data_IF_633980417368
#
_entry.id   IF_633980417368
#
_cell.length_a   1.000
_cell.length_b   1.000
_cell.length_c   1.000
_cell.angle_alpha   90.00
_cell.angle_beta   90.00
_cell.angle_gamma   90.00
#
_symmetry.space_group_name_H-M   'P 1'
#
loop_
_entity.id
_entity.type
_entity.pdbx_description
1 polymer ?
#
# COMPACT_ATOMS: atom_id res chain seq x y z
N UNK A 1 -14.07 -9.03 3.53
CA UNK A 1 -13.17 -10.07 4.47
C UNK A 1 -12.17 -8.52 4.93
N UNK A 2 -12.16 -9.07 7.07
CA UNK A 2 -11.58 -8.26 7.56
C UNK A 2 -10.13 -8.88 8.06
N UNK A 3 -8.85 -8.35 7.72
CA UNK A 3 -7.45 -9.10 7.92
C UNK A 3 -6.77 -7.85 8.65
N UNK A 4 -6.35 -8.40 9.91
CA UNK A 4 -5.98 -7.92 10.86
C UNK A 4 -4.07 -8.19 10.57
N UNK A 5 -3.37 -6.76 10.90
CA UNK A 5 -1.71 -7.25 10.38
C UNK A 5 -1.21 -6.23 11.32
N UNK A 6 -0.82 -7.33 12.39
CA UNK A 6 0.01 -6.59 13.68
C UNK A 6 1.68 -6.71 13.23
N UNK A 7 2.35 -5.61 13.87
CA UNK A 7 3.60 -5.79 13.60
C UNK A 7 4.71 -5.73 15.15
N UNK A 8 5.37 -6.55 15.50
CA UNK A 8 5.75 -6.62 16.98
C UNK A 8 7.16 -5.74 16.61
N UNK A 9 7.50 -5.00 17.26
CA UNK A 9 8.69 -4.07 17.36
C UNK A 9 9.40 -4.34 19.09
N UNK A 10 9.88 -5.05 19.79
CA UNK A 10 10.22 -5.31 20.76
C UNK A 10 8.76 -5.34 21.51
N UNK A 11 8.06 -4.77 22.38
CA UNK A 11 7.20 -4.33 23.06
C UNK A 11 6.07 -3.84 22.82
N UNK A 12 6.35 -3.07 21.88
CA UNK A 12 5.44 -2.38 20.67
C UNK A 12 4.54 -3.05 19.96
N UNK A 13 3.70 -2.97 19.58
CA UNK A 13 2.64 -3.52 18.86
C UNK A 13 1.92 -2.41 17.71
N UNK A 14 2.45 -2.55 16.82
CA UNK A 14 1.76 -1.71 15.28
C UNK A 14 0.79 -2.37 14.47
N UNK A 15 -0.17 -1.80 14.89
CA UNK A 15 -1.37 -2.26 13.74
C UNK A 15 -1.31 -1.94 12.60
N UNK A 16 -1.59 -2.02 11.38
CA UNK A 16 -1.54 -1.69 10.15
C UNK A 16 -3.30 -2.24 9.07
N UNK A 17 -4.18 -1.92 9.74
CA UNK A 17 -5.42 -2.26 9.44
C UNK A 17 -6.04 -1.54 7.84
N UNK A 18 -6.20 -1.29 7.00
CA UNK A 18 -7.02 -1.15 5.87
C UNK A 18 -8.05 -1.91 5.41
N UNK A 19 -8.81 -0.73 4.86
CA UNK A 19 -10.30 -2.09 4.19
C UNK A 19 -9.92 -1.68 2.51
N UNK A 20 -9.72 -2.76 1.43
CA UNK A 20 -9.76 -2.52 0.06
C UNK A 20 -10.73 -2.41 -0.51
N UNK A 21 -11.40 -2.03 -1.69
CA UNK A 21 -12.72 -2.34 -2.19
C UNK A 21 -11.96 -2.16 -3.62
N UNK A 22 -12.14 -2.84 -4.64
CA UNK A 22 -12.65 -2.96 -6.06
C UNK A 22 -13.31 -2.01 -6.70
N UNK A 23 -12.99 -1.47 -7.65
CA UNK A 23 -13.53 0.04 -7.93
C UNK A 23 -14.01 -0.30 -9.83
N UNK A 24 -14.60 -1.30 -9.97
CA UNK A 24 -14.89 -1.63 -11.03
C UNK A 24 -14.84 -1.04 -12.20
N UNK A 25 -15.77 0.35 -12.10
CA UNK A 25 -16.04 1.56 -12.84
C UNK A 25 -15.00 2.26 -13.41
N UNK A 26 -14.03 2.45 -12.23
CA UNK A 26 -12.71 3.13 -12.32
C UNK A 26 -11.34 2.74 -12.67
N UNK A 27 -11.63 1.22 -12.44
CA UNK A 27 -10.43 0.18 -12.57
C UNK A 27 -9.49 0.76 -11.67
N UNK A 28 -9.64 1.16 -10.42
CA UNK A 28 -9.06 1.09 -9.47
C UNK A 28 -9.53 0.40 -7.87
N UNK A 29 -8.48 -0.26 -6.93
CA UNK A 29 -8.63 -0.42 -5.58
C UNK A 29 -8.43 1.28 -4.91
N UNK A 30 -10.13 1.15 -4.14
CA UNK A 30 -10.09 2.41 -3.11
C UNK A 30 -9.74 1.85 -1.67
N UNK A 31 -8.58 2.74 -1.48
CA UNK A 31 -8.06 1.96 0.02
C UNK A 31 -8.12 2.65 0.94
N UNK A 32 -8.60 2.42 2.29
CA UNK A 32 -9.13 3.12 3.49
C UNK A 32 -8.03 2.72 4.72
N UNK A 33 -7.06 3.67 4.61
CA UNK A 33 -6.16 3.26 5.76
C UNK A 33 -6.34 3.66 7.07
N UNK A 34 -6.23 2.57 8.17
CA UNK A 34 -6.68 2.93 9.63
C UNK A 34 -8.04 2.14 9.87
N UNK A 35 -8.16 2.03 11.02
CA UNK A 35 -9.42 1.33 11.83
C UNK A 35 -9.80 1.92 13.22
N UNK A 36 -10.05 3.32 12.87
CA UNK A 36 -11.49 4.02 12.05
C UNK A 36 -9.94 4.39 11.07
N UNK A 37 -10.77 4.10 9.59
CA UNK A 37 -10.04 4.79 8.29
C UNK A 37 -9.66 6.22 8.64
N UNK A 38 -8.37 7.12 8.41
CA UNK A 38 -8.38 8.55 8.38
C UNK A 38 -7.33 8.79 7.09
N UNK A 39 -7.03 7.88 6.30
CA UNK A 39 -6.51 8.28 5.02
C UNK A 39 -7.14 7.72 3.86
N UNK A 40 -8.01 7.57 2.46
CA UNK A 40 -8.21 7.04 1.77
C UNK A 40 -7.00 6.94 0.52
N UNK A 41 -6.82 6.34 -0.45
CA UNK A 41 -6.24 6.78 -1.56
C UNK A 41 -6.74 5.45 -2.97
N UNK A 42 -6.83 6.02 -3.94
CA UNK A 42 -7.05 5.50 -4.87
C UNK A 42 -5.69 4.37 -5.72
N UNK A 43 -5.90 3.38 -5.28
CA UNK A 43 -4.81 2.45 -5.94
C UNK A 43 -4.78 1.65 -7.50
N UNK A 44 -3.93 2.19 -7.63
CA UNK A 44 -3.73 1.53 -9.47
C UNK A 44 -3.06 0.25 -9.46
N UNK A 45 -3.64 -0.61 -9.92
CA UNK A 45 -2.51 -2.21 -10.46
C UNK A 45 -2.46 -1.97 -11.73
N UNK A 46 -1.18 -2.77 -12.07
CA UNK A 46 -0.57 -3.18 -13.84
C UNK A 46 -0.19 -4.26 -13.55
N UNK A 47 0.23 -5.56 -14.45
CA UNK A 47 0.85 -6.19 -14.60
C UNK A 47 1.50 -6.37 -15.82
N UNK A 48 2.85 -6.30 -15.69
CA UNK A 48 3.77 -6.39 -16.70
C UNK A 48 4.88 -7.61 -16.47
N UNK A 49 4.40 -8.56 -17.91
CA UNK A 49 5.60 -9.83 -17.83
C UNK A 49 5.44 -10.30 -16.52
N UNK A 50 4.39 -11.11 -15.69
CA UNK A 50 4.06 -11.45 -14.54
C UNK A 50 4.16 -10.55 -13.47
N UNK A 51 4.89 -9.35 -13.35
CA UNK A 51 5.57 -8.62 -12.31
C UNK A 51 4.00 -7.58 -12.21
N UNK A 52 3.78 -8.08 -10.75
CA UNK A 52 2.35 -6.82 -10.26
C UNK A 52 3.08 -5.45 -9.98
N UNK A 53 2.37 -4.07 -9.90
CA UNK A 53 3.12 -2.92 -10.09
C UNK A 53 1.74 -2.23 -9.27
N UNK A 54 1.60 -1.88 -8.45
CA UNK A 54 0.58 -1.14 -7.76
C UNK A 54 1.23 0.12 -7.06
N UNK A 55 0.59 1.74 -7.51
CA UNK A 55 0.55 2.63 -7.38
C UNK A 55 -0.26 3.47 -6.66
N UNK A 56 0.07 4.61 -5.99
CA UNK A 56 -1.19 5.58 -5.42
C UNK A 56 -1.08 6.31 -6.26
N UNK A 57 -2.25 6.91 -6.07
CA UNK A 57 -3.07 7.87 -7.10
C UNK A 57 -3.84 9.13 -6.18
N UNK A 58 -5.11 9.63 -6.19
CA UNK A 58 -5.40 10.45 -5.41
C UNK A 58 -5.92 10.26 -3.87
N UNK A 59 -5.22 11.45 -3.19
CA UNK A 59 -5.64 10.95 -1.60
C UNK A 59 -6.46 11.73 -0.93
N UNK A 60 -7.05 11.11 -0.24
CA UNK A 60 -7.81 12.34 1.07
C UNK A 60 -7.64 12.05 2.29
N UNK A 61 -7.51 12.86 3.41
CA UNK A 61 -7.78 13.18 4.65
C UNK A 61 -9.30 12.71 5.11
N UNK A 62 -9.92 11.92 5.82
CA UNK A 62 -11.13 11.03 6.44
C UNK A 62 -11.30 12.24 7.52
N UNK A 63 -12.43 13.12 7.92
CA UNK A 63 -12.38 13.61 9.42
C UNK A 63 -14.21 13.15 9.22
N UNK A 64 -14.52 11.96 9.71
CA UNK A 64 -15.42 11.10 10.27
C UNK A 64 -16.64 11.34 9.11
N UNK A 65 -17.42 12.05 8.38
CA UNK A 65 -18.21 11.91 7.65
C UNK A 65 -18.08 12.69 6.18
N UNK A 66 -16.48 13.69 6.52
CA UNK A 66 -15.88 14.89 5.77
C UNK A 66 -14.63 14.14 5.30
N UNK A 67 -14.74 14.02 3.99
CA UNK A 67 -13.47 13.98 2.74
C UNK A 67 -13.00 15.22 2.32
N UNK A 68 -11.88 15.49 2.85
CA UNK A 68 -10.77 16.46 2.52
C UNK A 68 -9.72 15.72 0.91
N UNK A 69 -9.15 16.44 -0.33
CA UNK A 69 -8.60 16.16 -1.06
C UNK A 69 -7.42 16.14 -0.54
N UNK A 70 -6.59 15.67 -0.69
CA UNK A 70 -5.02 15.68 0.09
C UNK A 70 -3.97 16.23 -1.40
N UNK A 71 -3.39 17.82 -1.15
CA UNK A 71 -2.95 18.43 -2.14
C UNK A 71 -1.14 17.54 -2.37
N UNK A 72 -1.08 17.68 -3.90
CA UNK A 72 -0.37 16.85 -4.17
C UNK A 72 1.35 17.23 -2.99
N UNK A 73 1.68 18.12 -2.57
CA UNK A 73 2.93 17.96 -2.02
C UNK A 73 2.79 17.12 -0.45
N UNK A 74 1.49 17.23 0.03
CA UNK A 74 1.03 16.17 1.19
C UNK A 74 0.93 14.96 1.03
N UNK A 75 1.03 14.33 -0.07
CA UNK A 75 0.68 13.17 -0.69
C UNK A 75 1.97 12.23 -0.46
N UNK A 76 1.87 10.93 -0.35
CA UNK A 76 3.04 9.88 0.02
C UNK A 76 2.66 9.06 -0.95
N UNK A 77 3.36 9.59 -2.11
CA UNK A 77 3.24 8.30 -3.29
C UNK A 77 4.13 7.10 -3.05
N UNK A 78 3.39 6.02 -2.94
CA UNK A 78 3.57 4.71 -2.85
C UNK A 78 3.69 4.30 -4.56
N UNK A 79 4.80 3.58 -4.76
CA UNK A 79 4.97 2.29 -5.56
C UNK A 79 5.06 1.23 -4.80
N UNK A 80 4.27 0.04 -4.97
CA UNK A 80 4.80 -1.45 -4.82
C UNK A 80 4.89 -2.16 -6.18
N UNK A 81 6.54 -3.32 -6.12
CA UNK A 81 6.35 -4.02 -7.15
C UNK A 81 6.34 -4.96 -6.20
N UNK A 82 6.10 -6.19 -6.83
CA UNK A 82 5.76 -7.82 -6.57
C UNK A 82 5.92 -8.50 -7.84
N UNK A 83 6.71 -9.58 -8.12
CA UNK A 83 7.24 -10.60 -8.89
C UNK A 83 7.98 -11.53 -8.48
N UNK A 84 7.15 -12.84 -9.03
CA UNK A 84 7.87 -14.11 -8.88
C UNK A 84 9.29 -14.34 -9.85
N UNK A 85 10.17 -14.59 -9.28
CA UNK A 85 11.29 -14.99 -9.78
C UNK A 85 11.50 -16.48 -9.60
N UNK A 86 11.02 -17.41 -10.91
CA UNK A 86 11.23 -18.74 -11.35
C UNK A 86 12.85 -19.58 -10.50
N UNK A 87 13.99 -18.53 -11.39
CA UNK A 87 15.24 -19.38 -11.10
C UNK A 87 15.64 -19.51 -9.21
N UNK A 88 14.54 -18.62 -8.55
CA UNK A 88 14.97 -18.25 -6.73
C UNK A 88 13.90 -19.30 -6.65
N UNK A 89 12.82 -19.77 -7.10
CA UNK A 89 11.82 -20.16 -6.71
C UNK A 89 11.16 -19.23 -5.41
N UNK A 90 11.07 -18.02 -5.61
CA UNK A 90 10.57 -16.86 -4.28
C UNK A 90 10.03 -15.85 -4.89
N UNK A 91 9.20 -15.18 -4.15
CA UNK A 91 8.52 -13.81 -4.04
C UNK A 91 9.29 -12.92 -4.12
N UNK A 92 9.42 -11.86 -4.60
CA UNK A 92 10.12 -10.56 -4.54
C UNK A 92 9.44 -9.36 -4.41
N UNK A 93 9.45 -8.46 -3.36
CA UNK A 93 8.53 -7.54 -2.62
C UNK A 93 10.05 -6.14 -2.58
N UNK A 94 9.25 -5.23 -3.32
CA UNK A 94 9.77 -3.58 -3.21
C UNK A 94 8.79 -2.31 -3.22
N UNK A 95 8.79 -1.96 -2.11
CA UNK A 95 8.18 -1.02 -1.45
C UNK A 95 8.69 0.28 -1.29
N UNK A 96 7.92 1.63 -1.73
CA UNK A 96 8.96 2.66 -1.87
C UNK A 96 7.70 3.76 -1.55
N UNK A 97 7.79 4.48 -0.71
CA UNK A 97 6.50 5.88 -0.49
C UNK A 97 7.40 7.11 -0.41
N UNK A 98 7.00 7.87 -1.28
CA UNK A 98 7.71 9.06 -1.29
C UNK A 98 6.63 10.17 -1.37
N UNK A 99 7.17 11.32 -0.91
CA UNK A 99 6.72 12.70 -0.71
C UNK A 99 7.53 13.53 -1.49
N UNK A 100 6.90 14.66 -1.94
CA UNK A 100 7.60 15.09 -3.11
C UNK A 100 8.40 16.18 -2.33
N UNK A 101 8.37 16.69 -1.22
CA UNK A 101 8.78 17.89 0.03
C UNK A 101 9.89 17.46 0.63
N UNK A 102 9.59 15.87 1.33
CA UNK A 102 10.58 15.39 1.99
C UNK A 102 11.42 13.95 2.02
N UNK A 103 10.87 13.49 0.39
CA UNK A 103 12.01 12.57 -0.04
C UNK A 103 11.30 11.56 0.13
N UNK A 104 12.22 10.22 0.65
CA UNK A 104 11.62 8.47 1.00
C UNK A 104 11.14 9.14 2.55
N UNK A 105 9.60 8.90 2.42
CA UNK A 105 8.73 8.84 3.62
C UNK A 105 9.26 6.99 4.48
N UNK A 106 8.91 6.21 3.32
CA UNK A 106 8.93 4.48 4.12
C UNK A 106 9.80 3.54 2.81
N UNK A 107 10.08 2.54 2.74
CA UNK A 107 10.59 2.07 1.72
C UNK A 107 11.12 0.49 2.64
N UNK A 108 10.87 -0.44 1.85
CA UNK A 108 11.36 -1.79 2.35
C UNK A 108 11.56 -2.69 1.14
N UNK A 109 12.71 -3.18 0.66
CA UNK A 109 12.59 -4.48 0.19
C UNK A 109 12.54 -5.87 0.42
N UNK A 110 12.20 -7.00 -0.26
CA UNK A 110 12.52 -8.67 0.04
C UNK A 110 12.33 -9.31 -0.55
N UNK A 111 12.25 -10.66 -0.20
CA UNK A 111 11.97 -11.98 -0.69
C UNK A 111 11.69 -12.90 -0.10
N UNK A 112 10.86 -13.54 -0.28
CA UNK A 112 10.23 -14.53 0.28
C UNK A 112 9.57 -15.86 -0.53
N UNK A 113 9.34 -16.87 0.55
CA UNK A 113 8.75 -18.38 -0.60
C UNK A 113 7.54 -18.51 0.34
N UNK A 114 6.95 -19.55 -0.32
CA UNK A 114 5.38 -19.99 0.27
C UNK A 114 5.60 -20.56 1.93
N UNK A 115 6.25 -20.99 2.55
CA UNK A 115 7.33 -21.39 3.35
C UNK A 115 7.23 -20.46 4.76
N UNK A 116 7.83 -19.88 4.39
CA UNK A 116 8.28 -18.50 5.11
C UNK A 116 7.11 -17.76 5.56
N UNK A 117 5.87 -17.81 5.96
CA UNK A 117 4.45 -17.21 6.06
C UNK A 117 3.83 -18.28 6.91
#
# INVERSE_FOLDING_TARGET
MHWERIFYFGEKQRYFNALMRFNAKEAIIEDYLGEPPIVYSDLKLAVDHGALTITSKRQRLLLGPVEIPLPSIFQGKATVKEAYIEEKEAYTISVQVKNPLIGTIFAYEGAFRHYDI
#
